data_IF_186029209385
#
_entry.id   IF_186029209385
#
_cell.length_a   1.000
_cell.length_b   1.000
_cell.length_c   1.000
_cell.angle_alpha   90.00
_cell.angle_beta   90.00
_cell.angle_gamma   90.00
#
_symmetry.space_group_name_H-M   'P 1'
#
loop_
_entity.id
_entity.type
_entity.pdbx_description
1 polymer ?
#
# COMPACT_ATOMS: atom_id res chain seq x y z
N UNK A 1 -30.12 13.78 15.83
CA UNK A 1 -31.21 14.35 16.47
C UNK A 1 -31.55 12.62 16.57
N UNK A 2 -31.36 11.77 17.49
CA UNK A 2 -31.83 10.56 17.58
C UNK A 2 -32.53 10.08 18.86
N UNK A 3 -33.78 9.79 18.38
CA UNK A 3 -35.15 9.90 19.13
C UNK A 3 -34.92 8.39 19.71
N UNK A 4 -34.02 8.08 20.86
CA UNK A 4 -34.36 7.12 21.80
C UNK A 4 -35.37 7.16 22.39
N UNK A 5 -36.55 6.18 22.25
CA UNK A 5 -37.91 6.10 22.79
C UNK A 5 -37.52 5.06 23.76
N UNK A 6 -37.08 5.62 24.92
CA UNK A 6 -36.84 3.98 25.95
C UNK A 6 -38.73 3.87 26.42
N UNK A 7 -39.01 2.45 25.91
CA UNK A 7 -40.58 2.69 26.60
C UNK A 7 -40.34 2.49 28.68
N UNK A 8 -41.48 3.16 28.94
CA UNK A 8 -41.37 3.20 30.17
C UNK A 8 -41.59 2.04 30.95
N UNK A 9 -41.10 1.44 31.67
CA UNK A 9 -40.96 0.40 32.34
C UNK A 9 -42.39 0.34 33.38
N UNK A 10 -43.12 -0.09 32.49
CA UNK A 10 -44.48 -0.57 33.05
C UNK A 10 -44.66 -1.50 34.46
N UNK A 11 -44.70 -1.15 35.41
CA UNK A 11 -45.00 -2.10 35.89
C UNK A 11 -46.01 -2.89 36.10
N UNK A 12 -46.14 -4.03 36.07
CA UNK A 12 -47.09 -5.39 36.06
C UNK A 12 -48.37 -4.83 36.59
N UNK A 13 -48.94 -4.53 36.89
CA UNK A 13 -50.50 -4.49 37.49
C UNK A 13 -51.30 -5.37 38.07
N UNK A 14 -50.27 -6.87 37.49
CA UNK A 14 -51.47 -8.35 37.75
C UNK A 14 -51.18 -9.48 38.49
N UNK A 15 -50.29 -9.17 39.60
CA UNK A 15 -49.98 -10.23 40.73
C UNK A 15 -51.04 -10.32 41.86
N UNK A 16 -51.91 -11.41 41.50
CA UNK A 16 -52.48 -11.79 42.47
C UNK A 16 -52.31 -12.60 44.15
N UNK A 17 -52.16 -12.01 44.71
CA UNK A 17 -51.50 -12.45 46.07
C UNK A 17 -51.58 -14.24 45.99
N UNK A 18 -50.59 -15.03 46.55
CA UNK A 18 -51.15 -16.41 46.29
C UNK A 18 -51.23 -16.42 47.90
N UNK A 19 -51.55 -17.63 48.20
CA UNK A 19 -51.83 -18.44 49.77
C UNK A 19 -50.74 -18.95 49.98
N UNK A 20 -50.53 -18.91 50.69
CA UNK A 20 -48.59 -19.14 52.20
C UNK A 20 -48.80 -21.04 51.34
N UNK A 21 -49.02 -21.45 51.31
CA UNK A 21 -49.22 -23.24 51.33
C UNK A 21 -48.74 -23.94 50.16
N UNK A 22 -48.10 -23.35 48.93
CA UNK A 22 -46.97 -23.42 47.84
C UNK A 22 -45.35 -23.60 48.26
N UNK A 23 -45.30 -24.17 48.42
CA UNK A 23 -43.36 -24.86 48.40
C UNK A 23 -43.23 -25.32 46.71
N UNK A 24 -42.59 -24.20 46.60
CA UNK A 24 -41.64 -25.03 44.78
C UNK A 24 -41.32 -23.49 44.18
N UNK A 25 -40.22 -23.28 43.80
CA UNK A 25 -39.51 -22.59 42.99
C UNK A 25 -40.64 -21.96 41.51
N UNK A 26 -40.66 -20.39 41.98
CA UNK A 26 -41.20 -19.66 41.13
C UNK A 26 -40.70 -19.36 39.36
N UNK A 27 -41.62 -20.19 38.87
CA UNK A 27 -41.37 -20.39 37.33
C UNK A 27 -42.26 -19.28 37.03
N UNK A 28 -41.55 -17.92 36.07
CA UNK A 28 -41.39 -17.23 35.57
C UNK A 28 -41.44 -17.28 34.14
N UNK A 29 -42.95 -17.18 33.67
CA UNK A 29 -43.28 -17.29 32.13
C UNK A 29 -42.42 -16.06 31.40
N UNK A 30 -41.32 -15.92 30.20
CA UNK A 30 -40.85 -14.91 29.44
C UNK A 30 -41.00 -15.41 28.13
N UNK A 31 -41.31 -14.14 27.29
CA UNK A 31 -40.90 -14.14 25.93
C UNK A 31 -39.53 -14.74 25.55
N UNK A 32 -39.28 -16.27 25.24
CA UNK A 32 -38.32 -16.68 24.35
C UNK A 32 -37.59 -16.30 23.02
N UNK A 33 -38.65 -16.11 22.20
CA UNK A 33 -38.49 -15.65 21.05
C UNK A 33 -39.39 -14.53 20.29
N UNK A 34 -39.12 -13.56 19.77
CA UNK A 34 -40.07 -12.82 19.33
C UNK A 34 -39.89 -12.59 17.72
N UNK A 35 -40.79 -13.14 17.07
CA UNK A 35 -40.60 -12.67 15.40
C UNK A 35 -41.18 -11.59 14.43
N UNK A 36 -41.11 -11.10 13.83
CA UNK A 36 -41.68 -10.43 13.50
C UNK A 36 -42.04 -10.87 11.92
N UNK A 37 -42.53 -11.36 11.53
CA UNK A 37 -42.75 -11.51 10.08
C UNK A 37 -43.68 -10.51 9.14
N UNK A 38 -42.68 -10.17 8.17
CA UNK A 38 -42.96 -9.02 7.36
C UNK A 38 -42.69 -9.16 5.79
N UNK A 39 -43.71 -10.42 5.69
CA UNK A 39 -43.36 -10.50 3.97
C UNK A 39 -44.24 -9.22 2.82
N UNK A 40 -43.25 -9.38 1.65
CA UNK A 40 -43.22 -8.47 0.90
C UNK A 40 -44.57 -9.26 -0.31
N UNK A 41 -45.58 -8.33 -0.85
CA UNK A 41 -46.59 -9.05 -1.82
C UNK A 41 -45.90 -8.57 -3.23
N UNK A 42 -45.09 -7.94 -3.65
CA UNK A 42 -44.63 -7.69 -4.71
C UNK A 42 -43.76 -6.47 -4.83
N UNK A 43 -42.80 -5.90 -6.20
CA UNK A 43 -42.05 -4.92 -5.86
C UNK A 43 -42.93 -3.69 -5.76
N UNK A 44 -43.79 -3.45 -5.94
CA UNK A 44 -44.73 -1.90 -5.76
C UNK A 44 -44.88 -1.91 -4.53
N UNK A 45 -43.85 -2.12 -3.33
CA UNK A 45 -44.08 -1.52 -2.10
C UNK A 45 -45.07 -1.98 -1.03
N UNK A 46 -46.04 -3.29 -1.25
CA UNK A 46 -47.30 -3.41 -0.67
C UNK A 46 -46.54 -4.15 0.11
N UNK A 47 -47.14 -4.68 1.58
CA UNK A 47 -46.81 -5.67 2.63
C UNK A 47 -47.49 -6.83 2.92
N UNK A 48 -47.90 -7.73 3.26
CA UNK A 48 -48.68 -8.50 3.63
C UNK A 48 -48.83 -8.18 5.29
N UNK A 49 -50.08 -8.00 5.83
CA UNK A 49 -49.76 -7.87 7.25
C UNK A 49 -49.20 -8.33 7.84
N UNK A 50 -48.32 -7.67 8.92
CA UNK A 50 -47.44 -8.20 9.48
C UNK A 50 -47.51 -8.93 10.48
N UNK A 51 -47.35 -10.31 11.15
CA UNK A 51 -47.50 -10.67 12.35
C UNK A 51 -45.98 -11.23 13.12
N UNK A 52 -46.56 -11.12 14.25
CA UNK A 52 -45.83 -11.30 15.43
C UNK A 52 -45.79 -12.98 16.12
N UNK A 53 -44.88 -13.59 15.91
CA UNK A 53 -44.84 -15.14 16.30
C UNK A 53 -43.67 -15.02 17.82
N UNK A 54 -44.64 -14.95 19.14
CA UNK A 54 -44.62 -15.24 20.10
C UNK A 54 -43.84 -16.18 21.23
N UNK A 55 -42.87 -16.96 20.86
CA UNK A 55 -42.87 -17.84 21.84
C UNK A 55 -42.20 -17.98 22.65
N UNK A 56 -42.70 -18.45 24.09
CA UNK A 56 -43.07 -18.42 25.52
C UNK A 56 -42.19 -19.65 25.83
N UNK A 57 -41.20 -19.39 27.06
CA UNK A 57 -40.63 -20.14 28.23
C UNK A 57 -40.82 -19.65 29.39
N UNK A 58 -40.34 -21.17 30.33
CA UNK A 58 -40.87 -21.09 31.76
C UNK A 58 -39.50 -21.44 32.13
N UNK A 59 -38.27 -20.20 32.47
CA UNK A 59 -37.26 -20.67 33.68
C UNK A 59 -37.75 -20.19 35.14
N UNK A 60 -36.68 -20.28 36.28
CA UNK A 60 -36.25 -20.55 37.35
C UNK A 60 -35.92 -18.60 37.15
N UNK A 61 -35.78 -18.02 38.43
CA UNK A 61 -35.40 -16.29 38.38
C UNK A 61 -34.05 -16.37 38.21
N UNK A 62 -32.75 -17.30 38.90
CA UNK A 62 -32.16 -17.47 38.75
C UNK A 62 -31.21 -17.28 36.98
N UNK A 63 -31.83 -17.85 35.99
CA UNK A 63 -31.78 -18.27 35.19
C UNK A 63 -32.27 -17.21 33.70
N UNK A 64 -32.85 -16.58 33.93
CA UNK A 64 -32.99 -15.16 33.25
C UNK A 64 -31.60 -14.73 32.14
N UNK A 65 -31.64 -15.11 31.23
CA UNK A 65 -30.49 -14.73 30.13
C UNK A 65 -31.93 -14.08 28.98
N UNK A 66 -32.63 -12.92 28.90
CA UNK A 66 -33.40 -12.36 28.18
C UNK A 66 -32.63 -11.85 26.66
N UNK A 67 -31.80 -12.76 26.03
CA UNK A 67 -31.67 -12.34 24.43
C UNK A 67 -32.54 -12.46 23.48
N UNK A 68 -33.45 -10.82 23.58
CA UNK A 68 -34.70 -10.80 23.20
C UNK A 68 -34.37 -10.37 21.10
N UNK A 69 -33.88 -11.37 20.27
CA UNK A 69 -33.90 -11.41 18.78
C UNK A 69 -35.05 -11.24 17.90
N UNK A 70 -35.22 -10.48 17.38
CA UNK A 70 -36.47 -10.09 16.55
C UNK A 70 -36.21 -10.18 15.34
N UNK A 71 -36.48 -11.71 14.54
CA UNK A 71 -36.28 -12.07 13.17
C UNK A 71 -37.02 -11.70 12.29
N UNK A 72 -36.82 -11.09 10.89
CA UNK A 72 -37.98 -10.78 9.76
C UNK A 72 -36.79 -11.48 8.91
N UNK A 73 -38.05 -12.01 7.80
CA UNK A 73 -38.18 -12.51 6.56
C UNK A 73 -38.32 -11.79 5.75
N UNK A 74 -37.51 -11.82 4.41
CA UNK A 74 -37.80 -10.79 3.27
C UNK A 74 -37.14 -11.93 1.80
N UNK A 75 -37.96 -12.02 0.71
CA UNK A 75 -36.96 -12.29 -0.14
C UNK A 75 -35.85 -11.54 -0.88
N UNK A 76 -34.57 -12.73 -0.73
CA UNK A 76 -33.65 -11.83 -1.12
C UNK A 76 -32.75 -12.91 -2.35
N UNK A 77 -33.89 -13.48 -3.15
CA UNK A 77 -33.39 -14.09 -4.39
C UNK A 77 -32.90 -13.20 -5.16
N UNK A 78 -32.96 -12.38 -5.60
CA UNK A 78 -32.43 -11.09 -6.67
C UNK A 78 -31.09 -10.91 -6.38
N UNK A 79 -30.93 -10.08 -5.11
CA UNK A 79 -30.18 -9.75 -4.38
C UNK A 79 -28.53 -11.27 -4.08
N UNK A 80 -29.14 -12.27 -3.67
CA UNK A 80 -27.99 -13.50 -3.74
C UNK A 80 -27.68 -13.81 -5.50
N UNK A 81 -28.56 -13.42 -6.30
CA UNK A 81 -28.25 -13.50 -7.46
C UNK A 81 -27.52 -12.25 -7.68
N UNK A 82 -27.49 -11.09 -8.22
CA UNK A 82 -26.84 -9.95 -8.31
C UNK A 82 -25.51 -10.27 -7.73
N UNK A 83 -25.15 -10.26 -6.38
CA UNK A 83 -24.04 -10.43 -5.80
C UNK A 83 -22.83 -11.30 -6.29
N UNK A 84 -23.50 -12.86 -6.63
CA UNK A 84 -22.88 -14.32 -6.84
C UNK A 84 -22.34 -13.76 -8.70
N UNK A 85 -23.03 -12.79 -9.39
CA UNK A 85 -22.58 -12.92 -10.28
C UNK A 85 -21.57 -11.76 -10.74
N UNK A 86 -21.68 -10.49 -9.80
CA UNK A 86 -20.72 -9.40 -9.46
C UNK A 86 -19.11 -10.18 -8.98
N UNK A 87 -19.61 -10.86 -8.55
CA UNK A 87 -18.09 -11.48 -7.24
C UNK A 87 -17.87 -12.88 -8.67
N UNK A 88 -18.39 -13.01 -9.34
CA UNK A 88 -17.73 -13.78 -10.41
C UNK A 88 -17.19 -13.38 -11.68
N UNK A 89 -18.22 -12.07 -12.15
CA UNK A 89 -17.49 -11.48 -13.05
C UNK A 89 -15.84 -10.38 -12.88
N UNK A 90 -16.16 -10.16 -11.36
CA UNK A 90 -15.09 -9.23 -10.74
C UNK A 90 -13.84 -9.95 -11.08
N UNK A 91 -13.79 -11.28 -9.90
CA UNK A 91 -12.89 -12.24 -10.30
C UNK A 91 -11.88 -12.33 -11.50
N UNK A 92 -13.17 -12.29 -12.43
CA UNK A 92 -12.34 -12.84 -13.75
C UNK A 92 -11.87 -11.92 -14.20
N UNK A 93 -12.12 -11.00 -13.86
CA UNK A 93 -11.20 -9.66 -14.42
C UNK A 93 -10.01 -9.88 -13.79
N UNK A 94 -10.24 -9.54 -12.13
CA UNK A 94 -9.09 -9.89 -11.68
C UNK A 94 -8.00 -11.07 -12.01
N UNK A 95 -8.18 -12.15 -12.27
CA UNK A 95 -7.51 -13.11 -12.89
C UNK A 95 -6.78 -12.72 -14.13
N UNK A 96 -7.60 -11.55 -14.97
CA UNK A 96 -7.09 -11.64 -16.42
C UNK A 96 -5.87 -10.59 -16.11
N UNK A 97 -6.31 -9.66 -15.24
CA UNK A 97 -5.25 -8.56 -14.91
C UNK A 97 -4.20 -8.90 -14.10
N UNK A 98 -3.97 -10.43 -12.99
CA UNK A 98 -3.23 -10.83 -11.92
C UNK A 98 -1.89 -11.58 -13.47
N UNK A 99 -2.74 -12.07 -14.24
CA UNK A 99 -1.88 -13.07 -15.52
C UNK A 99 -1.00 -12.08 -15.81
N UNK A 100 -1.35 -10.83 -16.35
CA UNK A 100 -0.42 -9.38 -17.17
C UNK A 100 0.15 -8.92 -16.26
N UNK A 101 -0.11 -8.74 -15.37
CA UNK A 101 0.83 -8.24 -13.87
C UNK A 101 1.95 -9.80 -13.81
N UNK A 102 1.80 -10.68 -13.79
CA UNK A 102 2.67 -11.74 -13.19
C UNK A 102 3.51 -11.74 -14.70
N UNK A 103 2.66 -11.76 -16.05
CA UNK A 103 3.88 -11.78 -17.10
C UNK A 103 4.67 -10.37 -17.09
N UNK A 104 4.39 -9.31 -16.81
CA UNK A 104 5.10 -8.23 -16.94
C UNK A 104 6.30 -8.15 -15.66
N UNK A 105 6.05 -8.88 -14.86
CA UNK A 105 7.17 -9.31 -13.58
C UNK A 105 8.22 -10.24 -14.33
N UNK A 106 8.05 -11.36 -14.48
CA UNK A 106 8.77 -12.25 -15.35
C UNK A 106 9.36 -12.07 -16.06
N UNK A 107 8.86 -10.92 -17.10
CA UNK A 107 9.79 -10.22 -18.06
C UNK A 107 11.06 -9.42 -17.75
N UNK A 108 10.47 -8.24 -16.63
CA UNK A 108 10.79 -7.19 -15.86
C UNK A 108 12.51 -8.57 -14.76
N UNK A 109 11.72 -9.50 -14.31
CA UNK A 109 12.81 -10.36 -14.00
C UNK A 109 13.79 -10.90 -14.69
N UNK A 110 13.81 -10.81 -15.81
CA UNK A 110 14.42 -11.50 -16.92
C UNK A 110 14.03 -13.19 -17.12
N UNK A 111 13.07 -13.77 -16.64
CA UNK A 111 12.97 -15.24 -16.65
C UNK A 111 12.26 -15.53 -17.95
N UNK A 112 12.43 -16.76 -18.71
CA UNK A 112 13.00 -17.27 -19.70
C UNK A 112 11.43 -18.48 -19.33
N UNK A 113 11.37 -19.03 -18.41
CA UNK A 113 10.53 -20.27 -18.59
C UNK A 113 9.52 -19.67 -16.86
N UNK A 114 8.48 -20.06 -16.92
CA UNK A 114 7.53 -20.32 -15.70
C UNK A 114 7.77 -21.16 -14.57
N UNK A 115 8.95 -20.60 -13.36
CA UNK A 115 9.11 -21.43 -12.29
C UNK A 115 7.93 -21.61 -11.49
N UNK A 116 8.29 -22.11 -10.57
CA UNK A 116 7.70 -22.48 -8.96
C UNK A 116 7.52 -20.81 -8.62
N UNK A 117 8.88 -20.10 -8.44
CA UNK A 117 8.93 -18.86 -7.73
C UNK A 117 7.69 -18.18 -8.65
N UNK A 118 7.75 -17.60 -10.26
CA UNK A 118 6.91 -17.11 -10.78
C UNK A 118 5.63 -17.98 -10.71
N UNK A 119 5.02 -18.74 -10.04
CA UNK A 119 3.79 -19.27 -9.51
C UNK A 119 3.45 -19.51 -8.18
N UNK A 120 4.37 -18.45 -7.19
CA UNK A 120 4.05 -18.42 -6.07
C UNK A 120 4.13 -16.84 -6.16
N UNK A 121 4.38 -15.83 -6.90
CA UNK A 121 4.12 -14.51 -7.31
C UNK A 121 2.65 -14.60 -7.76
N UNK A 122 2.59 -14.64 -8.35
CA UNK A 122 0.84 -15.07 -9.01
C UNK A 122 0.12 -15.54 -8.17
N UNK A 123 0.13 -16.14 -7.12
CA UNK A 123 -0.76 -16.59 -6.55
C UNK A 123 -0.59 -15.44 -5.14
N UNK A 124 0.05 -14.51 -5.28
CA UNK A 124 0.06 -13.37 -4.15
C UNK A 124 -0.10 -12.45 -4.74
N UNK A 125 -0.15 -12.25 -5.85
CA UNK A 125 -0.92 -10.95 -6.52
C UNK A 125 -2.29 -10.82 -7.06
N UNK A 126 -2.58 -12.59 -6.97
CA UNK A 126 -3.59 -13.26 -6.98
C UNK A 126 -4.63 -12.92 -5.86
N UNK A 127 -3.89 -13.27 -4.76
CA UNK A 127 -4.40 -12.45 -3.06
C UNK A 127 -4.67 -11.41 -3.22
N UNK A 128 -3.99 -9.77 -3.50
CA UNK A 128 -4.05 -8.77 -3.93
C UNK A 128 -5.54 -7.90 -4.54
N UNK A 129 -5.34 -8.51 -5.70
CA UNK A 129 -6.07 -8.44 -6.80
C UNK A 129 -7.87 -9.01 -6.42
N UNK A 130 -7.55 -10.02 -5.90
CA UNK A 130 -9.28 -10.69 -5.22
C UNK A 130 -9.63 -9.55 -4.15
N UNK A 131 -8.44 -9.63 -3.13
CA UNK A 131 -8.75 -8.76 -2.17
C UNK A 131 -9.80 -7.33 -2.44
N UNK A 132 -8.90 -6.80 -3.66
CA UNK A 132 -9.22 -5.43 -4.00
C UNK A 132 -10.88 -5.69 -4.65
N UNK A 133 -11.31 -6.57 -5.00
CA UNK A 133 -12.12 -7.33 -5.84
C UNK A 133 -13.55 -6.98 -4.89
N UNK A 134 -13.20 -8.25 -3.61
CA UNK A 134 -14.03 -8.36 -2.35
C UNK A 134 -14.11 -6.56 -2.04
N UNK A 135 -13.52 -6.11 -1.65
CA UNK A 135 -13.50 -4.75 -1.16
C UNK A 135 -14.50 -4.03 -2.13
N UNK A 136 -14.59 -3.78 -3.47
CA UNK A 136 -15.31 -3.29 -4.04
C UNK A 136 -16.93 -4.15 -3.89
N UNK A 137 -17.00 -4.96 -4.26
CA UNK A 137 -17.89 -5.73 -3.60
C UNK A 137 -18.67 -5.33 -2.34
N UNK A 138 -17.71 -5.65 -1.60
CA UNK A 138 -18.47 -5.16 0.26
C UNK A 138 -18.63 -3.84 0.14
N UNK A 139 -17.83 -2.92 -0.09
CA UNK A 139 -18.38 -1.29 -0.41
C UNK A 139 -19.68 -1.24 -0.90
N UNK A 140 -19.73 -1.48 -2.01
CA UNK A 140 -20.67 -1.29 -3.29
C UNK A 140 -21.90 -2.01 -2.57
N UNK A 141 -22.17 -3.23 -1.72
CA UNK A 141 -23.23 -4.03 -1.37
C UNK A 141 -23.23 -2.74 -0.05
N UNK A 142 -22.87 -2.70 1.26
CA UNK A 142 -23.02 -1.81 1.95
C UNK A 142 -23.32 0.01 1.66
N UNK A 143 -23.05 0.20 0.19
CA UNK A 143 -23.68 1.44 0.07
C UNK A 143 -24.57 1.53 -0.74
N UNK A 144 -25.08 0.27 -1.29
CA UNK A 144 -26.54 -0.24 -1.81
C UNK A 144 -27.24 -0.54 -0.80
N UNK A 145 -26.88 -1.04 0.67
CA UNK A 145 -27.72 -1.04 1.34
C UNK A 145 -28.19 0.57 2.28
N UNK A 146 -27.16 1.13 2.26
CA UNK A 146 -27.32 2.18 3.13
C UNK A 146 -27.87 3.57 2.21
N UNK A 147 -27.90 3.67 0.94
CA UNK A 147 -29.07 4.25 0.24
C UNK A 147 -30.53 3.69 0.05
N UNK A 148 -30.44 2.74 -0.32
CA UNK A 148 -32.15 2.01 -0.62
C UNK A 148 -33.30 1.83 0.60
N UNK A 149 -32.00 1.30 1.92
CA UNK A 149 -32.80 1.23 3.20
C UNK A 149 -33.24 2.54 3.68
N UNK A 150 -32.24 3.80 3.24
CA UNK A 150 -32.61 4.89 4.68
C UNK A 150 -33.18 5.70 3.48
N UNK A 151 -33.13 6.01 2.40
CA UNK A 151 -34.22 6.69 1.29
C UNK A 151 -35.30 6.12 0.55
N UNK A 152 -36.06 5.03 1.38
CA UNK A 152 -37.18 4.22 0.92
C UNK A 152 -38.45 5.48 1.24
N UNK A 153 -39.31 5.25 0.77
CA UNK A 153 -40.49 6.23 1.22
C UNK A 153 -41.62 5.15 1.17
N UNK A 154 -41.38 3.92 0.46
CA UNK A 154 -42.39 2.66 1.01
C UNK A 154 -41.51 1.61 1.12
N UNK A 155 -41.62 0.80 2.16
CA UNK A 155 -40.82 -0.01 2.53
C UNK A 155 -41.06 -1.56 1.22
N UNK A 156 -39.46 -1.05 0.53
CA UNK A 156 -38.77 -2.06 0.03
C UNK A 156 -37.66 -2.64 0.21
N UNK A 157 -36.64 -2.93 0.95
CA UNK A 157 -35.74 -3.51 1.51
C UNK A 157 -35.43 -3.28 3.25
N UNK A 158 -35.29 -4.13 3.71
CA UNK A 158 -34.79 -4.45 4.84
C UNK A 158 -33.89 -4.64 5.57
N UNK A 159 -33.82 -4.55 7.04
CA UNK A 159 -31.69 -4.60 7.29
C UNK A 159 -31.40 -6.29 6.59
N UNK A 160 -30.35 -6.53 7.17
CA UNK A 160 -29.51 -7.52 6.24
C UNK A 160 -30.06 -8.53 7.51
N UNK A 161 -30.42 -10.14 7.04
CA UNK A 161 -30.73 -10.79 7.89
C UNK A 161 -29.29 -11.48 8.64
N UNK A 162 -29.15 -12.35 9.58
CA UNK A 162 -28.14 -12.94 10.85
C UNK A 162 -27.13 -13.82 9.56
N UNK A 163 -27.27 -14.50 8.59
CA UNK A 163 -27.09 -15.06 7.71
C UNK A 163 -26.33 -14.22 6.45
N UNK A 164 -27.24 -13.17 6.17
CA UNK A 164 -26.40 -12.14 5.44
C UNK A 164 -25.13 -11.30 5.79
N UNK A 165 -25.39 -10.88 6.90
CA UNK A 165 -24.60 -10.18 8.18
C UNK A 165 -23.36 -11.45 7.88
N UNK A 166 -23.47 -12.70 8.64
CA UNK A 166 -22.24 -14.05 8.70
C UNK A 166 -21.63 -13.97 6.84
N UNK A 167 -22.35 -13.55 6.25
CA UNK A 167 -21.67 -13.69 4.54
C UNK A 167 -20.67 -12.61 4.53
N UNK A 168 -21.67 -11.25 4.77
CA UNK A 168 -20.51 -10.22 5.04
C UNK A 168 -19.34 -10.21 5.56
N UNK A 169 -19.72 -10.78 6.48
CA UNK A 169 -18.14 -10.85 7.83
C UNK A 169 -17.71 -11.52 7.05
N UNK A 170 -17.96 -13.13 6.27
CA UNK A 170 -16.78 -13.74 5.64
C UNK A 170 -16.22 -13.13 4.56
N UNK A 171 -16.47 -12.32 3.82
CA UNK A 171 -15.93 -11.51 2.78
C UNK A 171 -15.07 -10.44 3.10
N UNK A 172 -15.47 -9.96 4.30
CA UNK A 172 -14.54 -9.65 5.28
C UNK A 172 -13.16 -9.47 5.67
N UNK A 173 -13.09 -10.80 6.43
CA UNK A 173 -12.38 -11.63 6.95
C UNK A 173 -11.28 -12.31 5.64
N UNK A 174 -12.09 -12.36 4.39
CA UNK A 174 -10.99 -12.85 3.97
C UNK A 174 -10.24 -12.01 2.66
N UNK A 175 -10.84 -10.61 2.74
CA UNK A 175 -10.24 -9.51 2.07
C UNK A 175 -9.51 -9.04 2.64
N UNK A 176 -9.56 -9.31 4.24
CA UNK A 176 -8.75 -8.63 5.05
C UNK A 176 -6.97 -9.61 5.18
N UNK A 177 -7.33 -10.33 5.18
CA UNK A 177 -6.43 -11.87 4.98
C UNK A 177 -5.70 -11.64 3.80
N UNK A 178 -6.53 -11.80 2.56
CA UNK A 178 -5.39 -11.30 1.36
C UNK A 178 -5.11 -10.46 0.84
N UNK A 179 -5.33 -9.43 1.55
CA UNK A 179 -4.79 -7.83 1.51
C UNK A 179 -3.10 -7.86 2.08
N UNK A 180 -4.38 -8.48 3.73
CA UNK A 180 -2.57 -8.44 4.52
C UNK A 180 -1.21 -9.53 4.03
N UNK A 181 -1.72 -10.25 2.97
CA UNK A 181 -0.83 -11.23 2.26
C UNK A 181 -0.16 -10.66 1.18
N UNK A 182 -0.81 -9.50 0.50
CA UNK A 182 -0.17 -9.00 -0.63
C UNK A 182 0.28 -7.79 0.06
N UNK A 183 -0.15 -7.16 1.08
CA UNK A 183 0.96 -5.80 2.08
C UNK A 183 2.59 -6.45 2.33
N UNK A 184 2.21 -7.59 3.09
CA UNK A 184 3.42 -8.22 3.29
C UNK A 184 4.69 -8.95 2.21
N UNK A 185 3.91 -9.19 1.12
CA UNK A 185 4.69 -8.92 0.00
C UNK A 185 5.12 -7.81 -0.59
N UNK A 186 4.33 -7.13 -0.65
CA UNK A 186 5.09 -5.64 -1.04
C UNK A 186 6.27 -4.77 -0.43
N UNK A 187 5.86 -5.13 1.26
CA UNK A 187 6.91 -5.01 2.35
C UNK A 187 8.19 -5.67 1.86
N UNK A 188 8.24 -7.57 2.07
CA UNK A 188 9.34 -8.16 1.20
C UNK A 188 9.99 -6.98 0.04
N UNK A 189 8.94 -6.88 -1.01
CA UNK A 189 9.80 -6.43 -2.30
C UNK A 189 10.23 -5.02 -2.08
N UNK A 190 10.17 -4.06 -1.09
CA UNK A 190 10.72 -3.29 -0.88
C UNK A 190 12.06 -3.00 -0.14
N UNK A 191 11.98 -4.19 1.06
CA UNK A 191 13.21 -4.22 1.42
C UNK A 191 14.39 -5.05 0.91
N UNK A 192 14.49 -6.01 -0.28
CA UNK A 192 14.80 -6.28 -1.05
C UNK A 192 15.22 -5.84 -2.97
N UNK A 193 15.00 -4.35 -2.74
CA UNK A 193 15.43 -4.06 -3.26
C UNK A 193 16.53 -3.05 -3.43
N UNK A 194 17.40 -3.64 -4.79
CA UNK A 194 19.13 -3.17 -4.81
C UNK A 194 19.15 -1.77 -4.94
N UNK A 195 20.02 -0.82 -4.59
CA UNK A 195 20.14 0.38 -4.92
C UNK A 195 21.65 0.95 -4.76
N UNK A 196 21.58 1.38 -6.08
CA UNK A 196 23.73 1.95 -6.45
C UNK A 196 23.39 3.18 -6.36
N UNK A 197 24.15 3.68 -5.59
CA UNK A 197 24.90 5.68 -5.85
C UNK A 197 26.35 5.66 -6.38
N UNK A 198 25.92 6.72 -7.85
CA UNK A 198 26.98 7.12 -8.40
C UNK A 198 27.60 8.31 -7.94
N UNK A 199 28.23 8.75 -7.24
CA UNK A 199 28.82 9.79 -6.90
C UNK A 199 29.85 10.48 -8.13
N UNK A 200 29.10 11.23 -8.92
CA UNK A 200 30.11 11.74 -10.13
C UNK A 200 31.27 13.43 -9.61
N UNK A 201 31.23 13.16 -8.65
CA UNK A 201 32.39 14.00 -8.45
C UNK A 201 33.73 13.51 -8.52
N UNK A 202 34.51 14.17 -9.33
CA UNK A 202 36.02 14.27 -9.26
C UNK A 202 37.30 14.28 -8.32
N UNK A 203 38.02 14.00 -7.76
CA UNK A 203 39.19 13.95 -6.85
C UNK A 203 39.83 15.49 -7.21
N UNK A 204 39.51 16.25 -6.27
CA UNK A 204 39.97 17.79 -6.29
C UNK A 204 41.67 17.76 -5.53
N UNK A 205 42.93 17.82 -6.43
CA UNK A 205 44.40 18.12 -6.17
C UNK A 205 45.04 17.03 -6.08
N UNK A 206 46.44 17.23 -5.87
CA UNK A 206 47.43 16.27 -6.02
C UNK A 206 47.68 16.38 -4.59
N UNK A 207 47.63 14.39 -3.97
CA UNK A 207 47.86 14.41 -2.45
C UNK A 207 49.07 15.31 -2.09
N UNK A 208 49.07 16.00 -1.60
CA UNK A 208 50.39 16.70 -0.62
C UNK A 208 50.67 15.22 0.27
N UNK A 209 51.78 14.97 0.01
CA UNK A 209 52.72 14.05 0.81
C UNK A 209 53.41 15.08 1.24
N UNK A 210 53.68 15.52 2.51
CA UNK A 210 54.87 15.78 3.12
C UNK A 210 55.68 14.69 3.64
N UNK A 211 57.03 15.15 2.52
CA UNK A 211 57.79 14.68 2.65
C UNK A 211 58.15 13.37 1.75
N UNK A 212 58.51 13.40 0.63
CA UNK A 212 59.55 12.14 0.43
C UNK A 212 59.45 13.17 -1.20
N UNK A 213 61.46 13.00 -1.48
CA UNK A 213 61.61 13.33 -2.57
C UNK A 213 61.97 11.83 -3.28
N UNK A 214 60.98 11.79 -4.56
CA UNK A 214 60.88 10.79 -5.61
C UNK A 214 59.24 10.87 -6.29
N UNK A 215 59.61 10.96 -7.73
CA UNK A 215 58.86 10.91 -8.98
C UNK A 215 57.81 9.81 -8.55
N UNK A 216 56.54 10.26 -7.41
CA UNK A 216 55.24 9.29 -8.05
C UNK A 216 54.89 9.95 -8.62
N UNK A 217 53.82 9.19 -9.29
CA UNK A 217 52.45 9.50 -10.15
C UNK A 217 51.57 9.54 -9.66
N UNK A 218 51.17 10.93 -9.73
CA UNK A 218 50.40 11.91 -8.89
C UNK A 218 48.99 11.27 -8.08
N UNK A 219 49.06 10.71 -7.18
CA UNK A 219 47.77 10.18 -6.54
C UNK A 219 47.45 11.63 -6.13
N UNK A 220 45.82 11.60 -6.52
CA UNK A 220 44.60 12.05 -6.61
C UNK A 220 44.22 12.28 -5.29
N UNK A 221 44.04 13.32 -4.49
CA UNK A 221 43.37 13.24 -3.18
C UNK A 221 42.04 12.38 -3.42
N UNK A 222 41.69 11.19 -2.55
CA UNK A 222 39.92 10.57 -2.83
C UNK A 222 39.10 11.76 -2.62
N UNK A 223 38.01 11.58 -3.21
CA UNK A 223 36.62 11.88 -3.15
C UNK A 223 35.76 11.54 -1.63
N UNK A 224 35.69 12.34 -1.10
CA UNK A 224 34.85 12.13 0.15
C UNK A 224 33.64 11.46 -0.02
N UNK A 225 32.82 10.77 0.62
CA UNK A 225 32.04 9.49 0.74
C UNK A 225 30.62 10.36 1.48
N UNK A 226 30.63 11.69 1.87
CA UNK A 226 29.92 12.40 2.78
C UNK A 226 28.63 12.18 1.92
N UNK A 227 28.76 12.65 0.83
CA UNK A 227 27.45 12.85 -0.45
C UNK A 227 26.57 11.68 -0.43
N UNK A 228 27.29 10.36 -0.90
CA UNK A 228 26.61 9.32 -0.83
C UNK A 228 25.64 8.72 0.43
N UNK A 229 26.87 9.03 1.50
CA UNK A 229 26.11 8.78 2.43
C UNK A 229 24.76 9.46 3.26
N UNK A 230 24.81 10.79 2.64
CA UNK A 230 23.80 11.93 2.81
C UNK A 230 22.41 11.16 2.26
N UNK A 231 22.64 10.92 0.55
CA UNK A 231 21.69 10.53 -0.32
C UNK A 231 21.08 9.27 0.23
N UNK A 232 22.13 8.15 1.01
CA UNK A 232 21.28 7.16 1.76
C UNK A 232 20.43 7.15 2.77
N UNK A 233 21.00 8.43 3.32
CA UNK A 233 19.89 8.36 4.78
C UNK A 233 18.76 9.03 4.46
N UNK A 234 18.78 10.32 3.41
CA UNK A 234 17.45 10.68 2.80
C UNK A 234 16.85 9.64 1.99
N UNK A 235 17.11 8.99 1.16
CA UNK A 235 16.80 7.67 0.81
C UNK A 235 15.80 6.96 1.96
N UNK A 236 16.86 6.62 2.57
CA UNK A 236 16.04 5.90 4.20
C UNK A 236 14.52 6.75 4.53
N UNK A 237 14.86 7.49 4.95
CA UNK A 237 13.35 8.87 5.28
C UNK A 237 13.03 8.42 4.73
N UNK A 238 12.46 8.49 3.36
CA UNK A 238 11.56 8.76 2.16
C UNK A 238 10.84 7.23 1.93
N UNK A 239 11.66 5.98 2.49
CA UNK A 239 10.78 4.81 2.52
C UNK A 239 9.53 4.75 3.06
N UNK A 240 9.07 5.24 4.15
CA UNK A 240 8.12 5.42 5.01
C UNK A 240 7.14 6.40 4.93
N UNK A 241 7.46 7.02 3.82
CA UNK A 241 6.68 8.59 3.69
C UNK A 241 5.57 8.07 2.67
N UNK A 242 4.32 8.31 3.51
CA UNK A 242 2.72 8.26 2.98
C UNK A 242 2.84 9.73 2.05
N UNK A 243 1.97 9.67 1.02
CA UNK A 243 1.57 10.65 0.24
C UNK A 243 0.53 11.48 1.07
N UNK A 244 1.05 12.77 1.94
CA UNK A 244 0.88 13.84 2.50
C UNK A 244 0.48 15.27 1.16
N UNK A 245 -1.14 15.60 1.49
CA UNK A 245 -1.22 16.87 0.85
C UNK A 245 -0.52 18.21 0.69
N UNK A 246 0.67 17.76 1.16
CA UNK A 246 1.34 19.19 1.62
C UNK A 246 2.75 19.33 0.73
N UNK A 247 3.46 18.60 1.03
CA UNK A 247 4.80 17.92 0.34
C UNK A 247 4.75 17.01 -0.97
N UNK A 248 5.92 17.28 -1.59
CA UNK A 248 6.35 16.12 -2.29
C UNK A 248 7.33 15.42 -2.52
N UNK A 249 8.08 14.74 -0.92
CA UNK A 249 9.42 14.76 -0.92
C UNK A 249 10.53 13.74 -1.72
N UNK A 250 9.55 12.97 -2.58
CA UNK A 250 9.89 12.42 -4.17
C UNK A 250 10.73 13.32 -4.72
N UNK A 251 9.58 14.02 -5.37
CA UNK A 251 11.00 15.35 -5.79
C UNK A 251 11.70 16.11 -5.56
N UNK A 252 11.53 16.53 -4.15
CA UNK A 252 12.43 17.08 -3.03
C UNK A 252 13.87 16.02 -3.14
N UNK A 253 13.70 14.88 -3.32
CA UNK A 253 14.95 13.86 -3.32
C UNK A 253 15.30 14.03 -4.15
N UNK A 254 14.57 13.98 -5.57
CA UNK A 254 15.00 14.21 -7.64
C UNK A 254 16.42 15.76 -7.37
N UNK A 255 15.33 16.67 -6.83
CA UNK A 255 16.20 17.57 -6.85
C UNK A 255 17.64 17.81 -5.77
N UNK A 256 17.63 16.82 -4.93
CA UNK A 256 18.93 16.87 -4.11
C UNK A 256 20.13 16.22 -4.74
N UNK A 257 19.43 15.17 -5.55
CA UNK A 257 20.36 14.26 -6.07
C UNK A 257 21.23 15.09 -7.28
N UNK A 258 20.53 16.10 -8.02
CA UNK A 258 21.28 17.24 -8.79
C UNK A 258 22.44 18.26 -7.95
N UNK A 259 21.98 18.57 -7.27
CA UNK A 259 22.33 19.61 -6.38
C UNK A 259 23.70 18.81 -5.61
N UNK A 260 23.67 17.61 -5.49
CA UNK A 260 24.65 16.18 -4.71
C UNK A 260 25.54 15.90 -5.55
N UNK A 261 25.26 16.25 -7.08
CA UNK A 261 26.29 15.57 -8.44
C UNK A 261 25.74 14.05 -7.92
N UNK A 262 25.22 13.36 -7.31
CA UNK A 262 25.11 12.02 -7.00
C UNK A 262 23.44 11.46 -7.96
N UNK A 263 23.88 10.51 -8.73
CA UNK A 263 22.72 9.66 -9.29
C UNK A 263 22.73 8.22 -8.76
N UNK A 264 21.27 8.21 -8.75
CA UNK A 264 20.58 6.90 -8.15
C UNK A 264 20.22 5.66 -8.95
N UNK A 265 20.46 4.30 -8.96
CA UNK A 265 20.25 3.34 -9.81
C UNK A 265 19.53 2.36 -8.88
N UNK A 266 18.21 2.84 -9.45
CA UNK A 266 17.08 1.78 -8.53
C UNK A 266 17.21 0.17 -8.94
N UNK A 267 17.02 -0.86 -8.25
CA UNK A 267 16.65 -1.88 -8.92
C UNK A 267 15.84 -2.66 -8.18
N UNK A 268 14.18 -2.92 -9.03
CA UNK A 268 13.34 -2.95 -8.30
C UNK A 268 13.20 -4.59 -9.09
N UNK A 269 13.94 -5.20 -9.94
CA UNK A 269 13.93 -6.52 -10.26
C UNK A 269 15.29 -6.89 -11.45
N UNK A 270 15.43 -7.98 -11.92
CA UNK A 270 16.54 -8.67 -12.09
C UNK A 270 17.01 -7.63 -13.47
N UNK A 271 16.03 -7.15 -14.33
CA UNK A 271 16.55 -6.37 -15.51
C UNK A 271 15.83 -5.22 -15.40
N UNK A 272 15.46 -4.84 -14.69
CA UNK A 272 14.25 -3.55 -14.64
C UNK A 272 14.31 -2.78 -13.33
N UNK A 273 14.26 -1.52 -13.64
CA UNK A 273 14.61 -0.42 -12.01
C UNK A 273 14.53 0.86 -12.78
N UNK A 274 14.93 1.76 -11.93
CA UNK A 274 14.51 3.11 -12.29
C UNK A 274 15.64 4.01 -12.04
N UNK A 275 16.13 4.53 -12.70
CA UNK A 275 17.14 5.83 -12.85
C UNK A 275 16.95 7.20 -12.44
N UNK A 276 18.08 7.76 -11.51
CA UNK A 276 17.60 9.25 -11.02
C UNK A 276 18.94 9.93 -11.51
N UNK A 277 18.88 10.99 -12.69
CA UNK A 277 20.43 11.60 -13.13
C UNK A 277 19.86 12.58 -12.30
N UNK A 278 21.28 12.62 -11.37
CA UNK A 278 21.81 13.95 -10.30
C UNK A 278 22.80 13.82 -10.75
N UNK A 279 23.23 13.92 -12.08
CA UNK A 279 24.42 14.86 -12.27
C UNK A 279 24.09 16.06 -12.28
N UNK A 280 25.46 17.42 -11.32
CA UNK A 280 25.35 18.95 -11.01
C UNK A 280 25.68 19.14 -12.68
N UNK A 281 24.52 20.26 -13.45
CA UNK A 281 25.24 20.69 -14.28
C UNK A 281 26.72 22.10 -14.15
N UNK A 282 27.20 22.09 -12.43
CA UNK A 282 27.97 22.70 -12.60
C UNK A 282 29.19 21.97 -12.33
N UNK A 283 29.12 20.68 -12.71
CA UNK A 283 30.14 19.33 -12.21
C UNK A 283 30.86 19.07 -10.71
N UNK A 284 30.72 20.42 -9.88
CA UNK A 284 31.01 20.36 -8.24
C UNK A 284 30.22 20.09 -7.47
N UNK A 285 30.07 19.41 -6.45
CA UNK A 285 28.80 19.83 -5.54
C UNK A 285 29.36 20.90 -4.21
N UNK A 286 30.73 19.99 -3.88
CA UNK A 286 31.09 21.01 -2.83
C UNK A 286 31.66 22.02 -3.15
N UNK A 287 31.18 23.34 -2.85
CA UNK A 287 31.41 24.54 -2.92
C UNK A 287 30.87 25.80 -1.94
N UNK A 288 31.76 26.50 -1.69
CA UNK A 288 31.10 27.19 -1.15
C UNK A 288 29.74 27.90 -0.96
N UNK A 289 29.06 28.33 0.50
CA UNK A 289 28.33 28.85 -0.04
C UNK A 289 27.39 30.21 -0.68
N UNK A 290 28.29 30.76 -1.03
CA UNK A 290 28.76 32.06 -2.30
C UNK A 290 28.45 31.43 -3.19
N UNK A 291 29.28 30.63 -3.74
CA UNK A 291 29.28 30.19 -5.16
C UNK A 291 28.10 28.89 -5.41
N UNK A 292 27.17 28.20 -4.19
CA UNK A 292 26.45 27.79 -4.42
C UNK A 292 25.09 28.72 -4.77
N UNK A 293 25.44 29.70 -4.21
CA UNK A 293 24.26 30.94 -4.61
C UNK A 293 24.44 31.57 -5.97
N UNK A 294 25.34 31.65 -6.40
CA UNK A 294 25.62 31.78 -7.58
C UNK A 294 25.55 30.91 -8.97
N UNK A 295 25.92 29.83 -8.19
CA UNK A 295 25.12 28.63 -9.07
C UNK A 295 23.16 28.65 -9.08
N UNK A 296 22.90 28.64 -8.28
CA UNK A 296 21.46 28.74 -8.39
C UNK A 296 20.71 30.03 -9.16
N UNK A 297 21.65 31.14 -9.04
CA UNK A 297 21.11 32.08 -9.27
C UNK A 297 21.28 31.88 -11.35
N UNK A 298 22.42 31.31 -11.96
CA UNK A 298 22.67 31.08 -12.55
C UNK A 298 21.67 29.87 -13.20
N UNK A 299 21.25 29.09 -12.75
CA UNK A 299 19.96 28.05 -12.80
C UNK A 299 18.82 29.03 -13.24
N UNK A 300 18.39 29.97 -12.45
CA UNK A 300 17.03 30.50 -12.79
C UNK A 300 16.90 31.45 -13.73
N UNK A 301 18.12 32.57 -14.02
CA UNK A 301 18.48 32.84 -15.04
C UNK A 301 18.71 32.24 -16.36
N UNK A 302 19.26 30.84 -16.58
CA UNK A 302 19.30 30.11 -17.37
C UNK A 302 20.42 30.33 -18.23
N UNK A 303 21.80 30.54 -17.74
CA UNK A 303 22.95 30.74 -17.72
C UNK A 303 23.40 29.34 -18.15
N UNK A 304 22.94 28.19 -17.50
CA UNK A 304 23.45 26.86 -17.68
C UNK A 304 22.69 25.81 -18.42
N UNK A 305 23.43 24.64 -18.77
CA UNK A 305 22.92 23.59 -19.09
C UNK A 305 21.51 23.42 -18.16
N UNK A 306 20.54 22.44 -19.05
CA UNK A 306 19.15 21.63 -18.13
C UNK A 306 19.76 20.66 -17.57
N UNK A 307 19.12 20.37 -16.56
CA UNK A 307 19.46 19.02 -15.43
C UNK A 307 19.56 18.10 -15.86
N UNK A 308 18.91 17.73 -17.07
CA UNK A 308 18.12 16.42 -17.70
C UNK A 308 19.51 15.48 -18.19
N UNK A 309 19.28 13.98 -18.33
CA UNK A 309 20.12 13.01 -18.88
C UNK A 309 20.81 13.62 -20.38
N UNK A 310 20.03 13.90 -21.14
CA UNK A 310 19.99 14.59 -22.42
C UNK A 310 20.72 15.97 -22.56
N UNK A 311 21.44 16.24 -23.38
CA UNK A 311 21.71 17.99 -23.31
C UNK A 311 20.08 18.55 -24.00
N UNK A 312 19.94 19.72 -23.25
CA UNK A 312 18.32 20.57 -23.48
C UNK A 312 17.21 19.88 -22.87
N UNK A 313 17.50 18.79 -22.65
CA UNK A 313 16.63 18.13 -21.79
C UNK A 313 16.53 18.38 -19.83
N UNK A 314 14.63 18.38 -19.55
CA UNK A 314 15.19 18.68 -18.08
C UNK A 314 14.33 17.44 -17.43
N UNK A 315 14.14 16.73 -18.17
CA UNK A 315 14.21 14.91 -17.50
C UNK A 315 15.22 14.60 -17.20
N UNK A 316 14.93 13.92 -15.37
CA UNK A 316 15.76 13.36 -14.42
C UNK A 316 15.57 12.30 -14.34
N UNK A 317 14.32 11.88 -14.13
CA UNK A 317 14.24 10.48 -13.56
C UNK A 317 13.29 9.11 -15.03
N UNK A 318 13.97 8.32 -15.00
CA UNK A 318 13.56 7.58 -15.95
C UNK A 318 13.39 6.17 -15.40
N UNK A 319 12.88 5.03 -16.20
CA UNK A 319 12.46 3.39 -15.77
C UNK A 319 13.58 2.78 -16.77
N UNK A 320 14.40 1.56 -16.26
CA UNK A 320 14.95 1.53 -17.23
C UNK A 320 15.37 -0.38 -17.47
N UNK A 321 15.59 -0.69 -18.68
CA UNK A 321 15.65 -1.67 -18.88
C UNK A 321 16.90 -2.06 -19.14
N UNK A 322 17.39 -3.22 -18.48
CA UNK A 322 19.02 -3.29 -18.29
C UNK A 322 19.72 -4.93 -19.29
N UNK A 323 20.08 -4.56 -19.96
CA UNK A 323 20.64 -5.70 -20.65
C UNK A 323 21.06 -6.62 -20.03
N UNK A 324 21.52 -8.20 -20.29
CA UNK A 324 21.91 -9.56 -18.96
C UNK A 324 23.07 -9.57 -19.06
N UNK A 325 23.81 -9.15 -19.93
CA UNK A 325 25.34 -8.68 -20.16
C UNK A 325 25.37 -7.82 -18.96
N UNK A 326 25.29 -6.81 -18.60
CA UNK A 326 25.54 -5.67 -17.37
C UNK A 326 24.59 -6.34 -16.32
N UNK A 327 23.53 -6.96 -16.47
CA UNK A 327 23.38 -7.47 -15.05
C UNK A 327 24.15 -8.43 -14.32
N UNK A 328 24.47 -9.54 -15.45
CA UNK A 328 25.58 -10.31 -15.26
C UNK A 328 26.85 -10.01 -14.32
N UNK A 329 27.44 -8.94 -15.15
CA UNK A 329 28.63 -7.82 -14.00
C UNK A 329 28.22 -7.43 -13.06
N UNK A 330 26.82 -6.85 -12.77
CA UNK A 330 26.33 -6.67 -11.49
C UNK A 330 26.23 -7.70 -10.64
N UNK A 331 25.61 -8.97 -10.50
CA UNK A 331 26.02 -9.68 -10.17
C UNK A 331 27.30 -10.21 -9.48
N UNK A 332 28.14 -10.04 -10.57
CA UNK A 332 29.55 -10.79 -10.11
C UNK A 332 30.28 -9.57 -9.38
N UNK A 333 29.86 -8.07 -9.64
CA UNK A 333 30.86 -7.47 -8.24
C UNK A 333 30.32 -7.55 -7.00
N UNK A 334 29.17 -7.86 -6.38
CA UNK A 334 28.68 -8.62 -5.45
C UNK A 334 29.55 -9.24 -5.02
N UNK A 335 30.08 -10.71 -5.90
CA UNK A 335 30.39 -11.69 -4.98
C UNK A 335 32.34 -11.65 -4.91
N UNK A 336 32.56 -12.21 -3.91
CA UNK A 336 34.28 -11.76 -4.02
C UNK A 336 34.49 -12.28 -4.87
N UNK A 337 35.41 -12.19 -6.05
CA UNK A 337 36.41 -12.42 -6.23
C UNK A 337 37.41 -12.29 -7.38
N UNK A 338 36.65 -11.67 -8.41
CA UNK A 338 37.49 -10.98 -9.68
C UNK A 338 37.26 -9.71 -9.77
N UNK A 339 38.48 -9.28 -11.01
CA UNK A 339 38.26 -8.24 -11.20
C UNK A 339 37.55 -7.77 -12.74
N UNK A 340 36.97 -6.52 -12.00
CA UNK A 340 35.75 -5.92 -13.22
C UNK A 340 36.98 -6.10 -14.57
N UNK A 341 35.95 -6.63 -15.22
CA UNK A 341 36.60 -6.12 -16.62
C UNK A 341 35.43 -4.58 -17.00
N UNK A 342 35.92 -3.45 -17.72
CA UNK A 342 35.68 -2.65 -17.59
C UNK A 342 34.11 -2.62 -19.01
N UNK A 343 33.05 -3.15 -19.11
CA UNK A 343 32.29 -2.82 -20.23
C UNK A 343 32.61 -1.53 -20.39
N UNK A 344 33.19 -1.17 -21.64
CA UNK A 344 33.31 -0.30 -22.74
C UNK A 344 32.13 -0.70 -23.68
N UNK A 345 31.54 0.17 -23.95
CA UNK A 345 30.56 0.41 -24.82
C UNK A 345 28.89 -0.60 -25.27
N UNK A 346 28.35 -0.06 -24.08
CA UNK A 346 26.70 -1.02 -23.96
C UNK A 346 26.17 0.52 -24.49
N UNK A 347 25.66 -0.02 -26.03
CA UNK A 347 24.80 0.82 -26.26
C UNK A 347 23.53 0.83 -25.48
N UNK A 348 22.72 2.25 -25.65
CA UNK A 348 21.86 2.39 -25.17
C UNK A 348 20.97 3.50 -26.03
N UNK A 349 19.30 3.31 -25.55
CA UNK A 349 18.28 3.74 -25.83
C UNK A 349 17.15 5.00 -25.17
N UNK A 350 17.36 6.11 -25.46
CA UNK A 350 16.04 6.53 -24.77
C UNK A 350 14.88 6.68 -25.50
N UNK A 351 14.10 6.40 -24.98
CA UNK A 351 12.26 6.58 -25.78
C UNK A 351 11.25 6.30 -24.52
N UNK A 352 10.05 6.86 -24.86
CA UNK A 352 8.82 7.14 -24.60
C UNK A 352 8.15 5.38 -24.24
N UNK A 353 7.66 5.74 -23.52
CA UNK A 353 6.24 4.14 -23.31
C UNK A 353 5.18 4.54 -24.25
N UNK A 354 5.01 3.58 -24.86
CA UNK A 354 4.10 3.23 -26.28
C UNK A 354 2.24 3.92 -24.79
N UNK A 355 1.33 3.97 -25.73
CA UNK A 355 0.08 4.23 -25.01
C UNK A 355 0.00 2.92 -24.09
N UNK A 356 -0.25 1.91 -24.49
CA UNK A 356 -0.66 0.56 -24.65
C UNK A 356 0.60 0.19 -23.40
N UNK A 357 1.18 0.45 -23.38
CA UNK A 357 2.88 -0.24 -22.16
C UNK A 357 2.09 0.64 -21.45
N UNK A 358 1.87 2.06 -21.10
CA UNK A 358 1.28 2.85 -20.27
C UNK A 358 0.30 2.39 -19.37
N UNK A 359 -0.86 2.08 -20.29
CA UNK A 359 -1.87 1.29 -19.48
C UNK A 359 -2.08 -0.15 -18.76
N UNK A 360 -1.15 -0.81 -19.52
CA UNK A 360 -1.42 -1.94 -19.22
C UNK A 360 0.09 -2.34 -18.06
N UNK A 361 1.01 -1.67 -17.79
CA UNK A 361 2.36 -1.39 -17.08
C UNK A 361 2.84 -2.78 -17.51
N UNK A 362 3.13 -2.66 -18.72
CA UNK A 362 3.90 -4.02 -19.43
C UNK A 362 4.69 -3.54 -20.53
N UNK A 363 5.96 -4.47 -20.44
CA UNK A 363 6.63 -3.98 -21.52
C UNK A 363 6.94 -4.76 -22.74
N UNK A 364 6.31 -4.62 -23.78
CA UNK A 364 6.21 -5.26 -25.16
C UNK A 364 7.18 -5.69 -25.61
N UNK A 365 8.05 -4.45 -25.83
CA UNK A 365 9.63 -4.45 -26.38
C UNK A 365 10.73 -5.46 -26.01
N UNK A 366 11.75 -6.04 -26.54
CA UNK A 366 12.99 -6.98 -25.89
C UNK A 366 13.73 -5.69 -25.72
N UNK A 367 14.30 -5.74 -24.41
CA UNK A 367 15.57 -4.87 -23.66
C UNK A 367 16.91 -6.11 -23.41
N UNK A 368 17.07 -7.09 -24.05
CA UNK A 368 18.10 -8.33 -23.52
C UNK A 368 19.39 -7.43 -24.15
N UNK A 369 19.24 -6.97 -25.05
CA UNK A 369 20.38 -6.54 -25.40
C UNK A 369 21.08 -5.34 -25.94
N UNK A 370 20.05 -4.49 -25.48
CA UNK A 370 20.75 -2.90 -25.38
C UNK A 370 20.24 -2.29 -24.35
N UNK A 371 20.74 -1.48 -23.40
CA UNK A 371 19.85 -0.30 -22.05
C UNK A 371 18.95 0.39 -22.79
N UNK A 372 17.60 0.06 -22.24
CA UNK A 372 16.54 1.23 -22.49
C UNK A 372 15.95 2.09 -21.69
N UNK A 373 16.10 3.72 -21.62
CA UNK A 373 15.82 4.26 -20.55
C UNK A 373 14.52 4.97 -21.24
N UNK A 374 13.65 4.97 -20.51
CA UNK A 374 12.12 5.20 -20.33
C UNK A 374 11.89 6.48 -19.55
N UNK A 375 11.47 7.60 -20.58
CA UNK A 375 11.43 8.82 -19.72
C UNK A 375 9.57 8.12 -19.27
N UNK A 376 9.64 9.17 -18.40
CA UNK A 376 8.89 9.31 -16.71
C UNK A 376 8.42 10.33 -16.80
N UNK A 377 6.93 10.14 -16.06
CA UNK A 377 6.58 11.71 -15.26
C UNK A 377 7.25 12.56 -14.21
N UNK A 378 7.92 12.16 -13.56
CA UNK A 378 8.82 12.44 -12.22
C UNK A 378 8.40 11.00 -11.22
N UNK A 379 7.61 10.22 -11.47
CA UNK A 379 7.02 9.55 -10.37
C UNK A 379 6.69 7.74 -10.80
N UNK A 380 7.48 7.78 -11.38
CA UNK A 380 7.37 6.04 -11.64
C UNK A 380 7.97 5.19 -10.40
N UNK A 381 9.21 5.99 -9.82
CA UNK A 381 9.56 5.09 -8.69
C UNK A 381 8.80 5.28 -7.55
N UNK A 382 8.24 6.18 -7.41
CA UNK A 382 7.14 6.17 -6.44
C UNK A 382 6.89 4.57 -5.79
N UNK A 383 6.44 3.85 -7.07
CA UNK A 383 5.92 2.66 -7.20
C UNK A 383 6.89 1.64 -5.78
N UNK A 384 8.44 1.89 -5.98
CA UNK A 384 9.53 1.22 -5.03
C UNK A 384 8.99 1.78 -3.37
N UNK A 385 8.19 2.93 -3.41
CA UNK A 385 8.28 3.92 -2.40
C UNK A 385 6.71 3.50 -1.15
N UNK A 386 6.74 3.58 0.25
CA UNK A 386 5.16 3.25 0.42
C UNK A 386 4.73 4.47 -0.55
N UNK A 387 4.82 5.74 -0.76
CA UNK A 387 4.18 6.66 -1.32
C UNK A 387 3.20 6.68 -2.24
N UNK A 388 4.00 5.26 -3.64
CA UNK A 388 3.31 5.34 -4.79
C UNK A 388 1.93 4.10 -3.98
N UNK A 389 1.98 3.82 -3.17
CA UNK A 389 1.61 2.72 -2.92
C UNK A 389 0.26 2.83 -2.04
N UNK A 390 -0.23 4.11 -1.87
CA UNK A 390 -1.58 4.13 -0.97
C UNK A 390 -2.95 4.11 -1.34
N UNK A 391 -2.56 3.52 -2.26
CA UNK A 391 -4.37 2.51 -2.89
C UNK A 391 -4.34 1.51 -2.41
N UNK A 392 -3.28 1.09 -1.73
CA UNK A 392 -3.05 -0.80 -1.23
C UNK A 392 -3.10 -0.24 0.22
N UNK A 393 -2.34 0.86 0.91
CA UNK A 393 -2.33 0.99 2.12
C UNK A 393 -3.67 1.26 2.61
N UNK A 394 -3.88 3.04 2.20
CA UNK A 394 -5.53 2.72 2.18
C UNK A 394 -6.82 1.73 1.79
N UNK A 395 -6.40 0.87 1.59
CA UNK A 395 -7.41 -0.64 1.19
C UNK A 395 -7.37 -0.77 2.81
N UNK A 396 -6.37 -1.52 2.88
CA UNK A 396 -5.93 -1.99 4.20
C UNK A 396 -6.79 -1.52 5.67
N UNK A 397 -6.16 -0.22 5.95
CA UNK A 397 -6.40 0.52 7.04
C UNK A 397 -7.88 0.56 6.75
N UNK A 398 -8.63 0.73 5.86
CA UNK A 398 -10.29 0.88 6.10
C UNK A 398 -10.76 -0.90 6.57
N UNK A 399 -9.94 -1.73 5.70
CA UNK A 399 -10.57 -3.06 6.48
C UNK A 399 -9.81 -3.40 7.91
N UNK A 400 -8.96 -2.68 8.11
CA UNK A 400 -8.75 -3.16 9.57
C UNK A 400 -9.45 -2.23 10.20
N UNK A 401 -9.91 -0.91 10.11
CA UNK A 401 -10.61 -0.57 10.84
C UNK A 401 -11.89 -0.92 10.71
N UNK A 402 -12.55 -1.65 9.76
CA UNK A 402 -13.97 -2.01 10.02
C UNK A 402 -13.73 -4.14 10.93
N UNK A 403 -12.34 -4.29 10.59
CA UNK A 403 -13.08 -5.44 11.34
C UNK A 403 -12.58 -5.15 13.00
N UNK A 404 -11.38 -4.27 13.64
CA UNK A 404 -11.32 -3.60 14.41
C UNK A 404 -12.78 -3.05 15.65
N UNK A 405 -13.52 -2.69 14.38
CA UNK A 405 -14.80 -1.89 14.82
C UNK A 405 -15.77 -3.27 14.97
N UNK A 406 -15.95 -4.29 14.48
CA UNK A 406 -16.70 -5.53 14.58
C UNK A 406 -15.54 -5.61 15.49
N UNK A 407 -14.77 -6.22 16.35
CA UNK A 407 -13.75 -6.46 17.48
C UNK A 407 -14.73 -6.25 18.57
N UNK A 408 -14.32 -4.67 18.72
CA UNK A 408 -14.53 -3.85 19.79
C UNK A 408 -16.12 -3.24 20.08
N UNK A 409 -16.54 -3.11 18.75
CA UNK A 409 -18.25 -2.68 19.14
C UNK A 409 -17.65 -1.25 19.91
N UNK A 410 -16.80 -0.14 19.12
CA UNK A 410 -16.27 0.77 19.49
C UNK A 410 -15.68 1.17 18.51
N UNK A 411 -16.17 2.35 17.45
CA UNK A 411 -15.95 3.11 16.01
C UNK A 411 -14.81 3.87 16.59
N UNK A 412 -14.72 4.53 17.90
CA UNK A 412 -13.64 5.80 18.13
C UNK A 412 -12.75 5.12 19.04
N UNK A 413 -13.01 3.75 19.32
CA UNK A 413 -11.73 2.72 19.47
C UNK A 413 -10.60 2.35 18.56
N UNK A 414 -12.05 1.91 17.67
CA UNK A 414 -11.45 1.42 16.78
C UNK A 414 -10.74 1.93 16.12
N UNK A 415 -10.81 3.39 15.57
CA UNK A 415 -10.07 4.44 14.71
C UNK A 415 -8.93 4.27 15.44
N UNK A 416 -9.04 4.90 16.39
CA UNK A 416 -7.02 5.23 17.61
C UNK A 416 -6.53 3.97 17.75
N UNK A 417 -7.18 2.47 17.79
CA UNK A 417 -6.05 1.36 17.76
C UNK A 417 -5.95 1.26 15.80
N UNK A 418 -6.60 1.73 15.08
CA UNK A 418 -6.26 2.23 13.40
C UNK A 418 -4.75 2.41 13.33
N UNK A 419 -4.90 3.79 14.01
CA UNK A 419 -4.28 4.91 13.83
C UNK A 419 -3.07 4.60 14.35
N UNK A 420 -2.61 3.53 15.38
CA UNK A 420 -1.89 3.40 16.16
C UNK A 420 -0.63 1.96 15.44
N UNK A 421 -1.92 1.11 15.05
CA UNK A 421 -1.34 0.84 14.11
C UNK A 421 -0.35 1.38 13.20
N UNK A 422 -1.00 1.82 11.98
CA UNK A 422 -0.74 2.37 11.13
C UNK A 422 0.85 3.80 11.63
N UNK A 423 0.60 4.34 12.48
CA UNK A 423 1.88 5.05 13.23
C UNK A 423 2.90 3.75 13.41
N UNK A 424 2.88 2.65 13.87
CA UNK A 424 3.27 1.81 14.72
C UNK A 424 4.39 0.86 13.08
N UNK A 425 3.53 1.09 11.96
CA UNK A 425 4.21 0.36 10.91
C UNK A 425 5.16 1.22 10.04
N UNK A 426 4.85 2.60 10.20
CA UNK A 426 5.43 3.75 9.81
C UNK A 426 6.92 4.36 10.89
N UNK A 427 6.25 3.80 11.99
CA UNK A 427 7.26 4.28 12.83
C UNK A 427 8.72 3.68 13.37
N UNK A 428 8.31 1.85 13.51
CA UNK A 428 9.55 0.96 13.61
C UNK A 428 11.05 1.28 12.66
N UNK A 429 10.53 1.67 11.34
CA UNK A 429 11.69 1.98 10.15
C UNK A 429 12.30 3.15 10.71
N UNK A 430 11.43 4.26 10.96
CA UNK A 430 12.44 5.11 11.69
C UNK A 430 13.05 5.17 12.71
N UNK A 431 12.73 4.75 14.43
CA UNK A 431 13.97 4.72 14.85
C UNK A 431 15.26 3.81 14.71
N UNK A 432 15.03 2.49 13.67
CA UNK A 432 15.87 1.73 13.03
C UNK A 432 16.96 2.62 12.60
N UNK A 433 16.40 3.81 11.87
CA UNK A 433 17.58 5.05 11.15
C UNK A 433 18.10 6.18 12.75
N UNK A 434 16.91 6.46 13.20
CA UNK A 434 17.41 7.09 14.33
C UNK A 434 18.34 6.84 15.85
N UNK A 435 18.56 5.15 15.94
CA UNK A 435 19.23 4.99 16.66
C UNK A 435 20.77 5.29 16.55
N UNK A 436 20.97 4.89 15.19
CA UNK A 436 22.07 5.34 14.68
C UNK A 436 22.80 6.86 15.23
N UNK A 437 21.80 7.69 14.87
CA UNK A 437 22.11 9.26 15.18
C UNK A 437 23.00 9.19 16.93
N UNK A 438 22.85 8.44 17.39
CA UNK A 438 23.07 8.80 19.06
C UNK A 438 25.02 7.90 19.21
N UNK A 439 24.94 7.28 18.50
CA UNK A 439 26.75 6.75 18.41
C UNK A 439 27.87 7.01 17.64
N UNK A 440 26.82 7.53 16.47
CA UNK A 440 28.35 7.86 15.62
C UNK A 440 29.04 9.46 15.62
N UNK A 441 28.08 10.13 16.31
CA UNK A 441 28.24 11.93 16.65
C UNK A 441 29.56 11.76 17.44
N UNK A 442 29.69 11.15 18.38
CA UNK A 442 30.58 11.03 19.99
C UNK A 442 31.83 10.55 19.01
N UNK A 443 32.64 9.97 18.30
CA UNK A 443 34.10 9.60 17.93
C UNK A 443 34.43 10.41 16.64
N UNK A 444 33.79 11.68 16.68
CA UNK A 444 34.70 12.83 15.28
C UNK A 444 35.03 13.74 16.24
N UNK A 445 35.33 13.83 17.53
CA UNK A 445 36.17 14.80 17.92
C UNK A 445 37.57 14.35 19.21
N UNK A 446 38.32 14.01 18.23
CA UNK A 446 40.12 14.26 18.32
C UNK A 446 40.83 14.56 17.46
#
# INVERSE_FOLDING_TARGET
>A
MSVERRLPSRQVPWVRPRPRWLGRRGAVRYVQKMVLNIELRDTSGQIFPPFLDITYASADTADYNADKKVEYKMSLVKYARDKSISAAVLSSFALIYTVLETWGWSKRAGKVSIDFITMIKFLVLFCGNLANMFFVILFGTALWWLIFFKRQTTVMLLLPTIFQEKEFVSYLISAFILKGVHLFHMIISQVTIDIFLLDWERPHGKAAQATDLKENVGQRSPVSIWRTCFIANEWNEIQTVRKRFIEDPVRQFVDLCSVTNTSVFILENGLYGYYIHGRSVHGCADTGMHEMLDNLKREEEDLCGQRGLLPGTEQQTFQIAIPRILRAQYDRILLPMNAPQSLHDIDYVVQDRMFIEGILDVEFRDSTDKGMFITDNGHSFDKVLFFGNERTLLVFDILLFTILDLIVNNFVLAGILTYLFDYVSTGMERVKGGSERGEGVSEGRE
#
